data_IF_639891742773
#
_entry.id   IF_639891742773
#
_cell.length_a   1.000
_cell.length_b   1.000
_cell.length_c   1.000
_cell.angle_alpha   90.00
_cell.angle_beta   90.00
_cell.angle_gamma   90.00
#
_symmetry.space_group_name_H-M   'P 1'
#
loop_
_entity.id
_entity.type
_entity.pdbx_description
1 polymer ?
#
# COMPACT_ATOMS: atom_id res chain seq x y z
N UNK A 1 -31.81 5.88 2.07
CA UNK A 1 -30.24 5.79 2.39
C UNK A 1 -29.15 6.11 2.92
N UNK A 2 -28.76 7.53 3.32
CA UNK A 2 -27.67 8.16 3.37
C UNK A 2 -28.66 8.26 5.51
N UNK A 3 -29.85 8.75 5.52
CA UNK A 3 -30.20 8.86 6.88
C UNK A 3 -30.13 7.38 8.17
N UNK A 4 -29.84 6.29 6.91
CA UNK A 4 -29.98 5.19 7.66
C UNK A 4 -28.28 4.86 8.16
N UNK A 5 -27.16 5.06 8.02
CA UNK A 5 -26.52 4.95 8.36
C UNK A 5 -26.33 5.77 10.02
N UNK A 6 -25.16 4.98 10.34
CA UNK A 6 -24.26 5.64 11.97
C UNK A 6 -23.04 6.34 11.37
N UNK A 7 -22.69 7.31 12.40
CA UNK A 7 -21.31 7.62 11.93
C UNK A 7 -20.26 7.00 12.00
N UNK A 8 -19.14 7.65 11.30
CA UNK A 8 -18.04 6.62 11.11
C UNK A 8 -18.04 6.74 12.39
N UNK A 9 -17.00 5.80 12.80
CA UNK A 9 -16.22 5.35 14.29
C UNK A 9 -14.90 6.28 14.47
N UNK A 10 -14.97 6.89 15.64
CA UNK A 10 -13.68 7.74 15.85
C UNK A 10 -13.08 6.95 16.55
N UNK A 11 -13.23 6.37 16.69
CA UNK A 11 -11.82 5.13 17.40
C UNK A 11 -10.90 4.33 16.04
N UNK A 12 -11.23 4.70 15.00
CA UNK A 12 -10.81 4.36 13.30
C UNK A 12 -10.45 5.57 12.94
N UNK A 13 -10.22 6.91 13.69
CA UNK A 13 -9.63 8.22 13.56
C UNK A 13 -10.49 9.15 12.75
N UNK A 14 -11.78 8.84 12.86
CA UNK A 14 -12.95 9.92 11.81
C UNK A 14 -13.14 11.34 13.13
N UNK A 15 -13.33 12.18 13.06
CA UNK A 15 -14.27 13.20 13.79
C UNK A 15 -15.33 13.05 13.94
N UNK A 16 -15.29 13.19 15.27
CA UNK A 16 -17.37 13.08 15.91
C UNK A 16 -18.12 13.37 14.66
N UNK A 17 -19.43 12.81 14.76
CA UNK A 17 -19.94 13.14 13.79
C UNK A 17 -19.82 13.03 12.73
N UNK A 18 -18.85 12.44 12.05
CA UNK A 18 -18.36 12.16 10.74
C UNK A 18 -19.47 11.10 9.94
N UNK A 19 -19.96 11.59 8.77
CA UNK A 19 -20.84 10.69 8.12
C UNK A 19 -20.35 9.74 6.94
N UNK A 20 -20.91 8.64 6.32
CA UNK A 20 -19.71 8.10 5.36
C UNK A 20 -20.07 8.52 3.80
N UNK A 21 -19.25 8.48 3.45
CA UNK A 21 -19.01 9.29 1.76
C UNK A 21 -19.24 8.50 0.95
N UNK A 22 -21.07 8.60 0.91
CA UNK A 22 -21.63 7.90 -0.61
C UNK A 22 -21.56 8.31 -2.45
N UNK A 23 -20.94 7.50 -2.93
CA UNK A 23 -21.13 7.82 -4.42
C UNK A 23 -21.66 6.68 -4.76
N UNK A 24 -22.25 6.67 -6.09
CA UNK A 24 -22.95 5.84 -6.92
C UNK A 24 -22.53 5.34 -8.57
N UNK A 25 -22.10 4.33 -8.96
CA UNK A 25 -21.85 4.26 -10.14
C UNK A 25 -23.22 4.00 -11.14
N UNK A 26 -23.33 5.11 -12.12
CA UNK A 26 -24.42 5.30 -12.54
C UNK A 26 -24.30 5.66 -14.19
N UNK A 27 -23.83 4.47 -15.46
CA UNK A 27 -23.46 4.68 -16.19
C UNK A 27 -24.38 5.42 -17.68
N UNK A 28 -24.36 6.94 -17.22
CA UNK A 28 -25.02 7.65 -17.99
C UNK A 28 -24.45 8.60 -19.20
N UNK A 29 -24.53 8.43 -20.32
CA UNK A 29 -23.97 8.92 -21.48
C UNK A 29 -24.55 9.40 -22.54
N UNK A 30 -25.47 10.12 -21.76
CA UNK A 30 -26.77 10.69 -22.38
C UNK A 30 -27.84 10.05 -23.77
N UNK A 31 -29.30 10.18 -23.68
CA UNK A 31 -29.56 9.40 -24.62
C UNK A 31 -30.39 7.75 -23.79
N UNK A 32 -30.41 7.59 -22.70
CA UNK A 32 -30.84 6.81 -22.01
C UNK A 32 -31.98 7.28 -21.33
N UNK A 33 -33.40 6.80 -20.77
CA UNK A 33 -34.13 6.77 -20.10
C UNK A 33 -33.59 7.21 -18.52
N UNK A 34 -32.51 6.23 -18.05
CA UNK A 34 -32.14 6.55 -16.58
C UNK A 34 -31.08 7.35 -16.59
N UNK A 35 -31.01 8.55 -15.50
CA UNK A 35 -30.00 9.78 -15.55
C UNK A 35 -29.39 9.38 -14.42
N UNK A 36 -28.06 9.97 -14.21
CA UNK A 36 -27.68 10.47 -12.64
C UNK A 36 -29.04 11.57 -12.16
N UNK A 37 -29.16 12.03 -12.31
CA UNK A 37 -30.45 12.98 -11.59
C UNK A 37 -31.07 12.19 -11.07
N UNK A 38 -31.70 10.91 -10.79
CA UNK A 38 -32.74 9.91 -10.03
C UNK A 38 -31.91 9.99 -8.86
N UNK A 39 -30.05 9.99 -8.87
CA UNK A 39 -29.51 9.53 -7.61
C UNK A 39 -28.81 10.33 -6.39
N UNK A 40 -29.39 11.75 -7.07
CA UNK A 40 -28.54 12.99 -6.21
C UNK A 40 -28.88 12.96 -4.82
N UNK A 41 -30.35 12.10 -4.44
CA UNK A 41 -30.76 12.47 -3.00
C UNK A 41 -29.95 11.17 -2.39
N UNK A 42 -28.66 10.48 -2.55
CA UNK A 42 -28.42 9.31 -2.62
C UNK A 42 -26.57 9.37 -2.54
N UNK A 43 -26.11 10.59 -3.18
CA UNK A 43 -24.93 10.40 -2.75
C UNK A 43 -24.70 11.04 -4.19
N UNK A 44 -23.22 11.42 -4.62
CA UNK A 44 -22.52 11.55 -5.65
C UNK A 44 -22.76 10.79 -7.21
N UNK A 45 -22.89 10.71 -8.27
CA UNK A 45 -22.85 10.00 -9.40
C UNK A 45 -21.63 9.81 -10.05
N UNK A 46 -20.86 8.91 -10.80
CA UNK A 46 -19.75 8.92 -11.73
C UNK A 46 -20.20 9.89 -12.74
N UNK A 47 -19.64 10.52 -13.52
CA UNK A 47 -19.67 11.47 -14.51
C UNK A 47 -19.26 10.60 -15.60
N UNK A 48 -19.27 9.75 -16.61
CA UNK A 48 -18.98 9.06 -17.83
C UNK A 48 -19.15 9.81 -18.76
N UNK A 49 -19.72 10.98 -19.16
CA UNK A 49 -19.37 12.40 -19.98
C UNK A 49 -17.87 12.81 -19.64
N UNK A 50 -17.50 13.36 -18.72
CA UNK A 50 -16.21 13.80 -18.26
C UNK A 50 -15.12 13.25 -19.15
N UNK A 51 -14.91 12.03 -18.30
CA UNK A 51 -13.96 11.36 -19.29
C UNK A 51 -13.93 11.45 -21.12
N UNK A 52 -15.22 11.34 -21.87
CA UNK A 52 -15.07 11.51 -22.81
C UNK A 52 -14.39 12.93 -23.57
N UNK A 53 -15.45 14.10 -22.57
CA UNK A 53 -14.58 15.30 -22.98
C UNK A 53 -13.20 15.97 -22.55
N UNK A 54 -12.58 14.74 -21.70
CA UNK A 54 -11.25 15.01 -21.30
C UNK A 54 -10.41 13.97 -22.61
N UNK A 55 -10.67 12.92 -23.33
CA UNK A 55 -9.97 12.51 -24.22
C UNK A 55 -10.27 13.29 -25.70
N UNK A 56 -11.51 14.05 -25.50
CA UNK A 56 -11.87 15.52 -26.86
C UNK A 56 -10.80 16.02 -26.57
N UNK A 57 -10.72 16.98 -25.57
CA UNK A 57 -10.16 18.31 -25.03
C UNK A 57 -9.08 17.71 -25.17
N UNK A 58 -8.20 16.62 -24.71
CA UNK A 58 -6.54 16.45 -25.02
C UNK A 58 -6.37 16.03 -26.40
N UNK A 59 -7.30 16.08 -27.25
CA UNK A 59 -7.01 15.79 -28.82
C UNK A 59 -7.47 16.62 -29.27
N UNK A 60 -7.67 18.27 -28.79
CA UNK A 60 -7.72 19.64 -29.32
C UNK A 60 -7.82 20.32 -28.00
N UNK A 61 -7.21 20.97 -28.20
CA UNK A 61 -6.74 21.61 -26.45
C UNK A 61 -8.40 22.80 -26.29
N UNK A 62 -8.61 23.45 -27.58
CA UNK A 62 -9.36 24.07 -28.04
C UNK A 62 -10.97 23.79 -27.24
N UNK A 63 -11.48 22.93 -27.28
CA UNK A 63 -12.41 21.66 -26.57
C UNK A 63 -12.25 22.22 -25.14
N UNK A 64 -11.22 22.42 -24.25
CA UNK A 64 -11.06 22.29 -23.11
C UNK A 64 -11.51 23.22 -21.95
N UNK A 65 -12.01 23.97 -22.56
CA UNK A 65 -12.94 25.38 -22.14
C UNK A 65 -14.51 24.71 -21.78
N UNK A 66 -14.57 24.16 -22.68
CA UNK A 66 -16.39 23.54 -22.53
C UNK A 66 -16.18 21.51 -21.83
N UNK A 67 -15.34 21.28 -21.11
CA UNK A 67 -15.09 20.05 -20.38
C UNK A 67 -16.51 20.03 -19.66
N UNK A 68 -16.58 21.01 -18.66
CA UNK A 68 -18.23 21.13 -17.98
C UNK A 68 -19.43 21.52 -18.95
N UNK A 69 -20.39 20.94 -19.16
CA UNK A 69 -21.25 21.18 -19.83
C UNK A 69 -22.38 20.74 -19.18
N UNK A 70 -23.33 21.90 -18.37
CA UNK A 70 -25.02 21.17 -18.03
C UNK A 70 -26.11 20.90 -19.25
N UNK A 71 -25.70 21.44 -20.08
CA UNK A 71 -26.72 21.07 -21.77
C UNK A 71 -26.43 19.71 -22.07
N UNK A 72 -25.26 18.69 -21.76
CA UNK A 72 -25.32 17.34 -21.57
C UNK A 72 -25.66 16.64 -20.54
N UNK A 73 -26.76 17.28 -20.12
CA UNK A 73 -27.13 16.73 -18.83
C UNK A 73 -25.80 16.14 -17.66
N UNK A 74 -24.86 16.64 -17.93
CA UNK A 74 -23.93 16.93 -16.77
C UNK A 74 -24.17 16.64 -15.36
N UNK A 75 -23.81 16.15 -14.10
CA UNK A 75 -24.24 16.60 -12.95
C UNK A 75 -23.74 17.96 -12.34
N UNK A 76 -24.43 18.27 -11.44
CA UNK A 76 -23.81 19.54 -10.72
C UNK A 76 -22.27 19.00 -10.20
N UNK A 77 -21.39 20.14 -9.40
CA UNK A 77 -20.30 20.04 -9.42
C UNK A 77 -20.12 19.12 -8.14
N UNK A 78 -21.13 19.60 -6.95
CA UNK A 78 -21.17 18.84 -5.90
C UNK A 78 -21.88 17.16 -5.83
N UNK A 79 -22.47 16.97 -7.07
CA UNK A 79 -22.90 15.85 -7.08
C UNK A 79 -21.76 14.90 -8.25
N UNK A 80 -21.05 15.19 -8.92
CA UNK A 80 -20.19 14.27 -9.74
C UNK A 80 -18.84 13.91 -8.98
N UNK A 81 -18.77 12.45 -9.34
CA UNK A 81 -17.32 11.95 -9.30
C UNK A 81 -16.93 11.79 -10.37
N UNK A 82 -15.88 12.51 -10.77
CA UNK A 82 -15.27 12.52 -12.25
C UNK A 82 -14.08 11.67 -12.00
N UNK A 83 -13.70 11.30 -13.69
CA UNK A 83 -12.68 10.82 -13.42
C UNK A 83 -12.11 10.54 -15.51
N UNK A 84 -10.66 10.58 -15.44
CA UNK A 84 -10.39 10.26 -17.06
C UNK A 84 -11.03 8.82 -17.54
N UNK A 85 -10.53 7.86 -16.57
CA UNK A 85 -11.19 6.73 -17.02
C UNK A 85 -11.16 5.75 -15.53
N UNK A 86 -11.84 4.51 -15.51
CA UNK A 86 -12.41 3.55 -14.28
C UNK A 86 -11.37 2.40 -14.87
N UNK A 87 -12.10 1.68 -14.09
CA UNK A 87 -11.47 -0.31 -14.11
C UNK A 87 -12.47 -0.55 -15.18
N UNK A 88 -13.46 -0.48 -15.75
CA UNK A 88 -14.25 -0.94 -16.94
C UNK A 88 -13.84 -0.36 -18.26
N UNK A 89 -13.62 1.01 -17.95
CA UNK A 89 -13.62 1.84 -19.43
C UNK A 89 -12.60 1.54 -20.05
N UNK A 90 -11.42 1.47 -19.63
CA UNK A 90 -9.81 1.27 -20.12
C UNK A 90 -9.83 0.08 -20.68
N UNK A 91 -10.74 -0.90 -20.10
CA UNK A 91 -10.87 -2.42 -20.73
C UNK A 91 -11.68 -2.58 -21.87
N UNK A 92 -12.40 -1.83 -22.50
CA UNK A 92 -13.21 -2.14 -23.29
C UNK A 92 -14.69 -1.95 -22.84
N UNK A 93 -14.89 -2.55 -21.11
CA UNK A 93 -16.13 -2.47 -20.98
C UNK A 93 -17.01 -1.31 -20.12
N UNK A 94 -18.35 -1.61 -19.97
CA UNK A 94 -19.33 -0.43 -19.68
C UNK A 94 -18.49 0.99 -20.11
N UNK A 95 -19.44 1.15 -20.68
CA UNK A 95 -19.58 2.57 -21.44
C UNK A 95 -17.93 3.02 -22.34
N UNK A 96 -16.99 2.19 -22.40
CA UNK A 96 -16.17 2.21 -23.38
C UNK A 96 -16.06 2.83 -24.74
N UNK A 97 -15.08 3.54 -25.46
CA UNK A 97 -14.93 4.09 -26.45
C UNK A 97 -14.87 5.16 -25.89
N UNK A 98 -13.87 5.76 -26.81
CA UNK A 98 -13.36 7.18 -26.46
C UNK A 98 -12.64 8.35 -25.13
N UNK A 99 -11.69 7.35 -24.74
CA UNK A 99 -11.49 7.49 -23.13
C UNK A 99 -9.92 7.65 -23.53
N UNK A 100 -8.92 8.26 -22.57
CA UNK A 100 -7.72 7.98 -22.23
C UNK A 100 -7.30 6.81 -20.88
N UNK A 101 -6.32 6.32 -20.99
CA UNK A 101 -6.29 5.50 -20.67
C UNK A 101 -4.29 5.28 -20.56
N UNK A 102 -3.40 4.93 -18.77
CA UNK A 102 -2.01 5.09 -18.98
C UNK A 102 -1.91 4.01 -19.99
N UNK A 103 -2.27 3.36 -21.27
CA UNK A 103 -1.45 2.95 -22.30
C UNK A 103 -1.33 4.10 -23.20
N UNK A 104 -1.74 5.51 -23.05
CA UNK A 104 -1.91 6.22 -23.93
C UNK A 104 -0.78 7.69 -22.61
N UNK A 105 0.25 7.22 -22.11
CA UNK A 105 0.98 7.49 -20.99
C UNK A 105 1.16 8.82 -21.01
N UNK A 106 1.56 10.04 -22.04
CA UNK A 106 1.82 11.26 -22.29
C UNK A 106 0.50 11.43 -21.95
N UNK A 107 -0.99 11.55 -23.27
CA UNK A 107 -1.98 12.45 -23.69
C UNK A 107 -2.65 12.12 -21.99
N UNK A 108 -2.99 10.69 -21.56
CA UNK A 108 -3.57 10.09 -20.09
C UNK A 108 -3.13 10.84 -18.96
N UNK A 109 -1.21 11.77 -19.05
CA UNK A 109 -1.11 12.24 -18.01
C UNK A 109 -1.75 13.67 -18.01
N UNK A 110 -1.39 14.49 -19.01
CA UNK A 110 -2.08 15.65 -19.49
C UNK A 110 -3.96 15.74 -19.05
N UNK A 111 -4.14 14.87 -19.46
CA UNK A 111 -6.10 14.42 -19.19
C UNK A 111 -5.86 14.68 -17.58
N UNK A 112 -5.33 14.00 -17.39
CA UNK A 112 -5.28 13.78 -15.41
C UNK A 112 -4.90 14.98 -14.95
N UNK A 113 -3.64 15.83 -15.21
CA UNK A 113 -3.30 17.19 -14.81
C UNK A 113 -3.90 17.84 -15.02
N UNK A 114 -4.98 18.52 -16.01
CA UNK A 114 -5.95 18.97 -16.26
C UNK A 114 -7.10 18.94 -15.30
N UNK A 115 -7.72 18.05 -15.48
CA UNK A 115 -8.66 17.32 -14.56
C UNK A 115 -8.39 17.78 -13.05
N UNK A 116 -7.21 17.70 -12.68
CA UNK A 116 -6.68 18.12 -11.30
C UNK A 116 -6.84 19.33 -10.80
N UNK A 117 -6.37 20.38 -12.16
CA UNK A 117 -6.07 21.76 -12.11
C UNK A 117 -7.66 22.39 -12.25
N UNK A 118 -8.67 21.76 -13.06
CA UNK A 118 -10.03 22.26 -13.22
C UNK A 118 -10.72 22.14 -11.76
N UNK A 119 -11.87 23.05 -11.92
CA UNK A 119 -12.68 23.23 -10.33
C UNK A 119 -13.62 22.60 -10.60
N UNK A 120 -14.09 21.63 -11.22
CA UNK A 120 -15.72 20.47 -11.48
C UNK A 120 -15.12 19.09 -11.27
N UNK A 121 -16.48 18.58 -10.12
CA UNK A 121 -16.42 17.42 -9.40
C UNK A 121 -15.42 16.84 -8.50
N UNK A 122 -15.76 16.25 -7.29
CA UNK A 122 -14.66 15.48 -7.25
C UNK A 122 -13.72 14.29 -7.71
N UNK A 123 -12.95 14.76 -7.84
CA UNK A 123 -11.72 13.75 -9.02
C UNK A 123 -11.50 12.36 -8.23
N UNK A 124 -11.41 11.27 -8.31
CA UNK A 124 -10.55 9.98 -8.55
C UNK A 124 -9.72 9.87 -9.67
N UNK A 125 -8.65 9.70 -9.69
CA UNK A 125 -7.34 8.74 -9.96
C UNK A 125 -7.84 7.56 -10.29
N UNK A 126 -7.34 7.24 -11.65
CA UNK A 126 -7.28 5.45 -11.38
C UNK A 126 -6.22 4.87 -10.62
N UNK A 127 -5.72 3.82 -10.62
CA UNK A 127 -4.71 3.01 -10.60
C UNK A 127 -4.49 1.98 -10.84
N UNK A 128 -3.73 1.26 -11.82
CA UNK A 128 -3.71 0.36 -12.76
C UNK A 128 -2.87 -1.14 -12.44
N UNK A 129 -2.94 -2.02 -13.28
CA UNK A 129 -1.98 -3.21 -13.47
C UNK A 129 -1.82 -2.91 -15.12
N UNK A 130 -0.83 -3.67 -15.43
CA UNK A 130 -1.03 -3.89 -16.58
C UNK A 130 -1.43 -5.33 -17.27
N UNK A 131 -2.48 -5.31 -18.20
CA UNK A 131 -3.24 -6.25 -18.92
C UNK A 131 -3.15 -6.28 -20.57
N UNK A 132 -3.23 -7.57 -21.00
CA UNK A 132 -3.43 -8.10 -22.36
C UNK A 132 -4.59 -8.37 -22.91
N UNK A 133 -5.36 -9.07 -21.81
CA UNK A 133 -6.43 -9.46 -22.07
C UNK A 133 -7.52 -8.54 -20.82
N UNK A 134 -8.74 -7.83 -21.30
CA UNK A 134 -10.18 -7.02 -20.72
C UNK A 134 -10.26 -7.69 -19.45
N UNK A 135 -10.10 -9.03 -19.24
CA UNK A 135 -10.96 -10.33 -18.24
C UNK A 135 -9.85 -10.50 -17.43
N UNK A 136 -8.26 -9.64 -17.79
CA UNK A 136 -7.22 -10.09 -17.03
C UNK A 136 -6.92 -10.09 -15.82
N UNK A 137 -6.97 -10.85 -14.36
CA UNK A 137 -7.02 -10.57 -12.90
C UNK A 137 -5.76 -9.28 -12.83
N UNK A 138 -5.44 -9.30 -11.72
CA UNK A 138 -4.26 -8.42 -11.05
C UNK A 138 -2.70 -8.98 -11.44
N UNK A 139 -1.49 -8.61 -11.12
CA UNK A 139 -0.34 -9.39 -11.53
C UNK A 139 -0.86 -10.76 -9.80
N UNK A 140 -0.18 -11.82 -10.55
CA UNK A 140 -0.30 -12.89 -9.16
C UNK A 140 -0.07 -14.15 -9.40
N UNK A 141 0.40 -15.12 -8.75
CA UNK A 141 0.90 -16.64 -8.68
C UNK A 141 -0.45 -17.11 -9.50
N UNK A 142 -0.37 -18.52 -10.15
CA UNK A 142 -1.85 -19.25 -10.35
C UNK A 142 -2.31 -20.04 -9.43
N UNK A 143 -2.44 -19.75 -8.26
CA UNK A 143 -3.88 -19.92 -7.30
C UNK A 143 -4.66 -18.97 -6.74
N UNK A 144 -4.82 -17.33 -7.29
CA UNK A 144 -5.96 -16.92 -7.10
C UNK A 144 -4.87 -16.26 -6.14
N UNK A 145 -3.98 -15.30 -5.81
CA UNK A 145 -3.41 -14.30 -4.96
C UNK A 145 -2.93 -13.41 -6.13
N UNK A 146 -2.69 -11.92 -5.47
CA UNK A 146 -2.25 -10.96 -5.60
C UNK A 146 -1.21 -10.52 -5.52
N UNK A 147 0.25 -10.19 -5.92
CA UNK A 147 1.29 -10.06 -6.05
C UNK A 147 1.48 -8.69 -5.18
N UNK A 148 2.21 -8.32 -4.18
CA UNK A 148 2.38 -6.93 -3.82
C UNK A 148 2.77 -6.23 -4.93
N UNK A 149 2.69 -4.90 -4.60
CA UNK A 149 3.18 -3.12 -5.74
C UNK A 149 4.49 -3.54 -5.07
N UNK A 150 5.36 -3.57 -6.53
CA UNK A 150 6.86 -3.90 -6.16
C UNK A 150 7.24 -1.55 -6.46
N UNK A 151 7.87 -1.40 -5.29
CA UNK A 151 8.15 0.47 -5.48
C UNK A 151 9.89 0.38 -5.99
N UNK A 152 10.19 0.29 -7.32
CA UNK A 152 11.38 1.12 -7.69
C UNK A 152 12.18 2.48 -6.98
N UNK A 153 13.68 2.59 -6.98
CA UNK A 153 13.69 3.83 -6.35
C UNK A 153 13.81 4.75 -6.79
N UNK A 154 13.06 5.10 -7.90
CA UNK A 154 12.51 6.11 -8.43
C UNK A 154 11.07 6.55 -7.92
N UNK A 155 10.50 5.88 -6.94
CA UNK A 155 9.37 6.21 -7.07
C UNK A 155 8.34 5.74 -7.78
N UNK A 156 8.67 4.82 -8.96
CA UNK A 156 7.74 4.29 -9.68
C UNK A 156 7.35 2.76 -9.40
N UNK A 157 6.45 2.14 -9.68
CA UNK A 157 5.60 0.70 -10.01
C UNK A 157 6.89 -0.22 -10.53
N UNK A 158 6.87 -1.24 -10.35
CA UNK A 158 7.55 -2.60 -11.25
C UNK A 158 6.17 -3.83 -10.51
N UNK A 159 6.57 -5.14 -10.96
CA UNK A 159 5.79 -5.99 -10.78
C UNK A 159 4.75 -6.25 -11.61
N UNK A 160 4.39 -5.67 -12.54
CA UNK A 160 3.11 -5.30 -13.35
C UNK A 160 2.17 -4.46 -13.17
N UNK A 161 2.23 -3.52 -11.77
CA UNK A 161 1.98 -2.18 -11.47
C UNK A 161 2.12 -1.06 -12.07
N UNK A 162 1.47 -0.26 -12.74
CA UNK A 162 1.14 0.96 -13.35
C UNK A 162 1.04 2.17 -12.86
N UNK A 163 0.64 1.86 -11.49
CA UNK A 163 0.61 2.89 -10.49
C UNK A 163 0.89 4.86 -10.65
N UNK A 164 -0.34 5.08 -11.88
CA UNK A 164 -0.73 6.35 -12.23
C UNK A 164 -0.51 7.70 -11.26
N UNK A 165 -1.45 6.87 -10.00
CA UNK A 165 -1.15 7.72 -8.48
C UNK A 165 0.23 8.21 -8.33
N UNK A 166 1.37 7.58 -8.92
CA UNK A 166 2.81 7.80 -8.55
C UNK A 166 3.64 8.44 -9.28
N UNK A 167 3.02 8.54 -10.44
CA UNK A 167 3.37 9.36 -11.69
C UNK A 167 4.06 10.84 -11.34
N UNK A 168 4.82 11.49 -11.35
CA UNK A 168 5.38 12.53 -11.65
C UNK A 168 4.23 14.00 -11.31
N UNK A 169 4.33 14.08 -12.17
CA UNK A 169 3.35 15.09 -12.96
C UNK A 169 1.47 14.72 -12.12
N UNK A 170 1.25 13.56 -11.62
CA UNK A 170 -0.38 13.67 -11.49
C UNK A 170 0.18 13.47 -9.97
N UNK A 171 1.30 13.03 -8.94
CA UNK A 171 1.64 13.59 -7.66
C UNK A 171 1.88 14.96 -7.21
N UNK A 172 2.27 16.11 -7.99
CA UNK A 172 2.55 17.03 -7.85
C UNK A 172 1.14 17.82 -8.01
N UNK A 173 0.18 17.72 -9.21
CA UNK A 173 -0.79 18.16 -9.41
C UNK A 173 -1.87 17.87 -8.53
N UNK A 174 -1.55 16.60 -7.59
CA UNK A 174 -2.76 16.19 -6.26
C UNK A 174 -2.65 17.53 -5.16
N UNK A 175 -0.85 17.90 -4.81
CA UNK A 175 -0.39 18.93 -4.16
C UNK A 175 -1.52 20.17 -4.30
N UNK A 176 -1.28 20.52 -6.42
CA UNK A 176 -2.05 21.83 -6.41
C UNK A 176 -3.26 21.60 -6.15
N UNK A 177 -4.08 20.82 -6.63
CA UNK A 177 -5.54 20.70 -6.32
C UNK A 177 -5.76 20.84 -4.83
N UNK A 178 -5.34 20.59 -3.84
CA UNK A 178 -5.03 20.72 -2.45
C UNK A 178 -5.31 22.25 -2.21
N UNK A 179 -4.25 22.59 -2.56
CA UNK A 179 -3.71 24.32 -2.67
C UNK A 179 -4.79 25.34 -3.02
N UNK A 180 -5.46 24.54 -4.12
CA UNK A 180 -6.37 25.84 -5.04
C UNK A 180 -7.91 25.53 -4.52
N UNK A 181 -8.56 24.55 -3.47
CA UNK A 181 -9.46 24.07 -3.02
C UNK A 181 -10.26 25.42 -2.94
N UNK A 182 -11.94 25.62 -3.34
CA UNK A 182 -12.56 26.52 -3.37
C UNK A 182 -12.65 27.88 -4.00
N UNK A 183 -11.84 27.84 -4.94
CA UNK A 183 -11.10 28.44 -6.32
C UNK A 183 -11.96 28.50 -7.78
N UNK A 184 -12.04 29.31 -8.42
CA UNK A 184 -12.66 29.41 -10.12
C UNK A 184 -11.63 29.73 -10.63
N UNK A 185 -11.73 28.99 -11.88
CA UNK A 185 -10.85 29.17 -13.15
C UNK A 185 -11.20 30.72 -13.40
N UNK A 186 -9.71 31.30 -13.52
CA UNK A 186 -10.37 32.85 -14.14
C UNK A 186 -8.75 32.79 -15.13
N UNK A 187 -8.31 34.03 -15.26
CA UNK A 187 -7.39 34.12 -16.43
C UNK A 187 -6.99 32.75 -17.76
N UNK A 188 -8.00 32.58 -18.01
CA UNK A 188 -8.11 31.26 -19.29
C UNK A 188 -7.23 31.99 -20.39
N UNK A 189 -6.24 30.93 -20.63
CA UNK A 189 -5.71 31.44 -21.87
C UNK A 189 -5.66 30.21 -22.98
N UNK A 190 -5.73 29.66 -24.01
CA UNK A 190 -5.62 28.58 -25.10
C UNK A 190 -5.13 29.51 -26.48
N UNK A 191 -4.12 28.48 -26.50
CA UNK A 191 -3.57 29.18 -28.10
C UNK A 191 -2.99 27.71 -28.93
N UNK A 192 -3.54 27.28 -29.65
CA UNK A 192 -3.20 25.99 -30.12
C UNK A 192 -3.42 24.99 -29.20
N UNK A 193 -2.22 24.55 -29.60
CA UNK A 193 -2.06 23.09 -28.46
C UNK A 193 -1.59 23.44 -26.97
N UNK A 194 -1.57 25.29 -26.26
CA UNK A 194 -1.05 25.66 -24.84
C UNK A 194 -2.22 25.87 -24.61
N UNK A 195 -2.26 25.42 -23.53
CA UNK A 195 -3.48 26.16 -22.12
C UNK A 195 -2.86 26.48 -21.26
N UNK A 196 -3.25 27.69 -20.35
CA UNK A 196 -3.50 28.16 -19.01
C UNK A 196 -3.96 28.68 -18.32
N UNK A 197 -4.21 28.39 -17.12
CA UNK A 197 -5.28 29.47 -16.34
C UNK A 197 -5.06 28.90 -15.08
N UNK A 198 -5.36 30.18 -14.12
CA UNK A 198 -5.39 30.39 -12.83
C UNK A 198 -6.96 30.19 -12.31
N UNK A 199 -6.50 29.07 -10.64
CA UNK A 199 -7.40 28.71 -9.56
C UNK A 199 -7.53 29.78 -8.90
N UNK A 200 -8.25 31.14 -9.03
CA UNK A 200 -8.03 32.13 -8.21
C UNK A 200 -6.68 33.13 -8.37
N UNK A 201 -6.49 33.75 -6.93
CA UNK A 201 -4.88 33.92 -7.11
C UNK A 201 -4.40 32.91 -5.95
N UNK A 202 -4.99 31.75 -5.86
CA UNK A 202 -3.79 30.70 -5.01
C UNK A 202 -2.84 29.58 -5.99
N UNK A 203 -3.02 29.67 -6.94
CA UNK A 203 -2.34 28.71 -8.50
C UNK A 203 -2.50 29.49 -9.57
N UNK A 204 -1.04 28.69 -10.50
CA UNK A 204 -1.43 29.08 -12.41
C UNK A 204 -1.24 27.67 -12.59
N UNK A 205 -1.73 27.11 -13.39
CA UNK A 205 -1.54 25.87 -14.11
C UNK A 205 -1.29 25.88 -15.81
N UNK A 206 -0.87 25.61 -16.29
CA UNK A 206 -0.24 25.14 -17.74
C UNK A 206 0.25 24.14 -18.42
N UNK A 207 -0.10 23.97 -19.50
CA UNK A 207 0.51 22.53 -20.27
C UNK A 207 0.67 23.07 -22.20
N UNK A 208 1.38 22.16 -22.50
CA UNK A 208 1.58 22.06 -23.60
C UNK A 208 1.38 20.57 -24.63
N UNK A 209 0.93 20.24 -25.34
CA UNK A 209 0.91 19.00 -26.18
C UNK A 209 2.07 18.74 -26.44
N UNK A 210 3.15 19.66 -27.01
CA UNK A 210 4.29 19.58 -28.42
C UNK A 210 5.80 19.80 -26.76
N UNK A 211 5.66 20.01 -25.78
CA UNK A 211 6.63 19.69 -25.06
C UNK A 211 7.65 20.89 -24.86
N UNK A 212 7.59 21.83 -25.61
CA UNK A 212 7.84 23.37 -25.78
C UNK A 212 7.05 24.53 -25.85
N UNK A 213 7.09 25.16 -24.41
CA UNK A 213 5.97 26.49 -25.25
C UNK A 213 7.03 27.60 -23.42
N UNK A 214 7.19 28.67 -24.28
CA UNK A 214 7.85 29.95 -23.48
C UNK A 214 6.63 31.38 -23.90
N UNK A 215 6.12 31.67 -22.67
CA UNK A 215 5.10 32.94 -22.56
C UNK A 215 4.78 33.71 -21.38
N UNK A 216 4.62 34.92 -21.68
CA UNK A 216 4.34 35.50 -20.09
C UNK A 216 2.88 35.63 -19.97
N UNK A 217 2.64 35.66 -19.07
CA UNK A 217 0.98 35.24 -18.42
C UNK A 217 0.61 36.11 -17.46
N UNK A 218 -0.35 36.46 -17.56
CA UNK A 218 -1.34 37.05 -16.68
C UNK A 218 -1.38 36.04 -15.78
N UNK A 219 -0.84 35.78 -14.47
CA UNK A 219 -0.87 35.09 -13.55
C UNK A 219 -2.52 34.72 -12.67
N UNK A 220 -3.11 36.10 -12.21
CA UNK A 220 -3.93 36.54 -11.33
C UNK A 220 -3.06 35.84 -9.86
N UNK A 221 -1.93 35.50 -9.26
CA UNK A 221 -1.11 35.20 -8.33
C UNK A 221 -0.72 36.56 -7.54
N UNK A 222 -0.15 36.54 -6.71
CA UNK A 222 0.49 37.46 -6.19
C UNK A 222 1.98 37.54 -6.52
N UNK A 223 2.40 38.85 -6.10
CA UNK A 223 3.71 39.25 -6.33
C UNK A 223 4.57 38.34 -5.57
N UNK A 224 6.25 37.18 -6.07
CA UNK A 224 6.44 36.88 -5.57
C UNK A 224 7.49 35.20 -6.31
N UNK A 225 7.73 34.48 -5.14
CA UNK A 225 9.41 33.34 -5.98
C UNK A 225 7.94 32.53 -5.58
N UNK A 226 8.05 31.36 -6.83
CA UNK A 226 7.02 29.99 -6.26
C UNK A 226 7.86 28.73 -6.83
N UNK A 227 7.54 28.03 -6.16
CA UNK A 227 8.41 26.50 -6.96
C UNK A 227 7.69 26.30 -7.91
N UNK A 228 7.75 25.96 -8.98
CA UNK A 228 7.65 25.39 -9.94
C UNK A 228 7.71 23.66 -9.83
N UNK A 229 6.60 22.98 -9.59
CA UNK A 229 5.56 21.74 -8.84
C UNK A 229 6.56 20.83 -10.05
N UNK A 230 6.24 20.60 -11.28
CA UNK A 230 6.66 19.52 -11.84
C UNK A 230 7.91 18.93 -12.48
N UNK A 231 8.94 20.36 -11.50
CA UNK A 231 10.61 19.96 -11.55
C UNK A 231 10.95 19.81 -10.24
N UNK A 232 9.97 19.81 -9.16
CA UNK A 232 9.97 19.51 -7.66
C UNK A 232 10.43 20.44 -7.13
N UNK A 233 10.70 21.78 -7.49
CA UNK A 233 11.12 23.31 -7.10
C UNK A 233 12.32 23.14 -7.53
N UNK A 234 12.87 22.28 -8.34
CA UNK A 234 14.50 22.62 -9.09
C UNK A 234 14.23 23.84 -9.91
N UNK A 235 12.98 23.89 -10.88
CA UNK A 235 13.05 25.15 -10.89
C UNK A 235 11.57 26.64 -9.78
N UNK A 236 12.39 27.82 -9.84
CA UNK A 236 11.90 28.75 -9.17
C UNK A 236 10.78 29.48 -10.62
N UNK A 237 9.75 30.39 -10.08
CA UNK A 237 9.30 31.23 -10.80
C UNK A 237 8.81 32.66 -9.93
N UNK A 238 8.98 33.57 -10.81
CA UNK A 238 9.18 34.84 -10.47
C UNK A 238 7.68 35.38 -10.67
N UNK A 239 6.74 35.69 -10.19
CA UNK A 239 5.75 36.40 -10.58
C UNK A 239 5.77 37.87 -9.96
N UNK A 240 5.98 38.78 -11.14
CA UNK A 240 6.14 40.70 -11.33
C UNK A 240 5.05 41.20 -10.36
N UNK A 241 5.19 42.07 -10.40
CA UNK A 241 4.28 43.29 -9.45
C UNK A 241 2.97 43.69 -10.15
N UNK A 242 3.00 43.31 -11.29
CA UNK A 242 1.69 43.11 -12.48
C UNK A 242 0.71 42.04 -12.54
N UNK A 243 1.63 40.94 -11.35
CA UNK A 243 0.84 39.76 -11.66
C UNK A 243 1.31 38.48 -12.66
N UNK A 244 2.12 39.35 -13.92
CA UNK A 244 2.40 38.01 -14.65
C UNK A 244 3.89 37.29 -14.69
N UNK A 245 3.93 35.92 -14.70
CA UNK A 245 5.16 35.48 -14.81
C UNK A 245 5.34 34.36 -16.27
N UNK A 246 6.92 34.32 -16.14
CA UNK A 246 7.82 33.52 -17.86
C UNK A 246 7.13 32.15 -17.28
N UNK A 247 6.00 31.53 -18.05
CA UNK A 247 6.08 30.15 -18.40
C UNK A 247 7.08 29.40 -19.05
N UNK A 248 7.69 28.30 -18.72
CA UNK A 248 8.32 27.88 -19.18
C UNK A 248 8.46 26.74 -19.22
N UNK A 249 7.96 25.65 -20.00
CA UNK A 249 8.17 24.45 -20.87
C UNK A 249 8.94 23.97 -21.69
N UNK A 250 10.01 23.08 -21.32
CA UNK A 250 10.84 22.07 -22.02
C UNK A 250 10.79 20.99 -21.47
N UNK A 251 9.80 20.19 -21.62
CA UNK A 251 9.98 18.39 -21.30
C UNK A 251 8.63 17.85 -21.75
N UNK A 252 9.21 16.91 -23.03
CA UNK A 252 8.19 16.39 -23.98
C UNK A 252 7.49 15.50 -23.57
N UNK A 253 8.00 14.55 -22.13
CA UNK A 253 7.31 13.32 -21.25
C UNK A 253 6.06 13.55 -20.57
N UNK A 254 6.41 14.83 -19.87
CA UNK A 254 5.38 15.49 -18.69
C UNK A 254 5.43 17.00 -18.96
N UNK A 255 4.88 17.54 -20.10
CA UNK A 255 4.55 18.76 -20.62
C UNK A 255 3.71 19.73 -19.89
N UNK A 256 3.96 19.92 -18.55
CA UNK A 256 2.90 20.95 -17.78
C UNK A 256 3.37 21.73 -16.74
N UNK A 257 3.12 22.37 -16.22
CA UNK A 257 3.66 23.66 -15.43
C UNK A 257 2.42 23.91 -14.17
N UNK A 258 3.26 24.14 -12.74
CA UNK A 258 2.18 24.26 -11.86
C UNK A 258 2.82 24.93 -11.11
N UNK A 259 2.22 25.98 -10.52
CA UNK A 259 2.85 26.92 -8.99
C UNK A 259 1.62 27.50 -8.53
N UNK A 260 1.84 27.45 -7.21
CA UNK A 260 0.82 27.70 -5.56
C UNK A 260 1.06 28.41 -4.48
N UNK A 261 0.43 28.84 -4.37
CA UNK A 261 0.75 29.56 -2.98
C UNK A 261 0.62 28.52 -1.84
N UNK A 262 1.82 28.45 -0.65
CA UNK A 262 2.03 27.41 0.14
C UNK A 262 2.12 25.84 -0.82
N UNK A 263 2.55 26.27 -1.92
CA UNK A 263 3.50 24.67 -2.04
C UNK A 263 4.64 24.81 -2.63
N UNK A 264 5.35 23.42 -1.82
CA UNK A 264 6.87 23.50 -2.59
C UNK A 264 7.66 24.06 -0.93
N UNK A 265 6.69 24.41 0.19
CA UNK A 265 7.59 24.40 1.14
C UNK A 265 7.71 23.66 2.33
N UNK A 266 7.86 22.13 1.86
CA UNK A 266 8.77 20.96 2.51
C UNK A 266 7.57 20.50 4.14
N UNK A 267 7.03 21.55 4.00
CA UNK A 267 5.77 20.79 5.25
C UNK A 267 4.16 20.20 4.65
N UNK A 268 4.30 20.14 3.67
CA UNK A 268 3.08 18.90 3.40
C UNK A 268 4.05 17.59 2.57
N UNK A 269 4.97 16.90 3.65
CA UNK A 269 4.87 15.61 3.06
C UNK A 269 3.72 14.98 3.21
N UNK A 270 2.61 14.66 2.56
CA UNK A 270 2.06 13.84 1.91
C UNK A 270 3.43 12.88 0.98
N UNK A 271 4.62 12.70 1.50
CA UNK A 271 5.07 11.66 0.69
C UNK A 271 4.40 10.48 0.68
N UNK A 272 3.75 9.86 0.00
CA UNK A 272 3.61 8.07 -0.06
C UNK A 272 4.93 7.54 0.77
N UNK A 273 5.58 7.78 1.06
CA UNK A 273 6.48 6.94 2.19
C UNK A 273 5.87 5.41 2.80
N UNK A 274 5.86 4.13 2.00
CA UNK A 274 4.90 3.20 2.07
C UNK A 274 4.47 3.21 2.94
N UNK A 275 3.15 4.00 2.65
CA UNK A 275 2.17 4.15 3.85
C UNK A 275 1.30 2.56 3.26
N UNK A 276 2.31 1.40 3.49
CA UNK A 276 1.03 0.67 4.44
C UNK A 276 0.71 0.94 5.18
N UNK A 277 -0.80 2.17 5.35
CA UNK A 277 -1.44 2.04 6.16
C UNK A 277 -2.31 0.44 6.79
N UNK A 278 -0.74 -0.05 7.50
CA UNK A 278 -1.65 -1.45 8.03
C UNK A 278 -2.82 -2.02 8.08
N UNK A 279 -3.76 -2.48 7.56
CA UNK A 279 -4.57 -2.95 7.90
C UNK A 279 -4.93 -2.89 9.22
N UNK A 280 -5.90 -2.63 10.00
CA UNK A 280 -6.09 -2.38 11.49
C UNK A 280 -5.64 -3.57 12.13
N UNK A 281 -4.81 -3.78 12.69
CA UNK A 281 -4.09 -5.43 13.65
C UNK A 281 -5.39 -5.55 13.86
N UNK A 282 -5.84 -6.61 13.48
CA UNK A 282 -6.56 -7.72 14.27
C UNK A 282 -6.69 -7.68 15.64
N UNK A 283 -7.92 -7.89 16.41
CA UNK A 283 -7.74 -7.58 17.85
C UNK A 283 -6.68 -9.49 18.58
N UNK A 284 -6.36 -9.06 19.65
CA UNK A 284 -5.17 -10.32 19.96
C UNK A 284 -6.35 -11.71 19.85
N UNK A 285 -5.57 -13.10 19.73
CA UNK A 285 -6.07 -14.09 20.19
C UNK A 285 -6.09 -14.64 21.44
N UNK A 286 -7.04 -14.80 22.40
CA UNK A 286 -7.15 -15.42 23.67
C UNK A 286 -7.52 -17.15 23.82
N UNK A 287 -6.42 -17.62 24.97
CA UNK A 287 -6.29 -18.78 25.19
C UNK A 287 -5.40 -19.10 24.84
N UNK A 288 -5.45 -20.71 24.45
CA UNK A 288 -4.28 -21.35 23.81
C UNK A 288 -5.38 -21.57 22.22
N UNK A 289 -4.11 -21.55 21.11
CA UNK A 289 -4.20 -20.99 19.60
C UNK A 289 -3.09 -21.59 18.51
N UNK A 290 -3.59 -22.62 17.95
CA UNK A 290 -2.47 -22.65 16.54
C UNK A 290 -1.21 -21.64 16.48
N UNK A 291 -0.28 -21.65 16.26
CA UNK A 291 0.97 -21.03 16.05
C UNK A 291 1.85 -21.50 14.86
N UNK A 292 1.96 -21.54 13.90
CA UNK A 292 3.18 -21.60 13.09
C UNK A 292 3.77 -20.33 12.51
N UNK A 293 5.29 -20.89 12.77
CA UNK A 293 6.34 -20.09 12.36
C UNK A 293 7.39 -20.71 11.65
N UNK A 294 7.32 -19.91 10.32
CA UNK A 294 8.74 -20.22 9.32
C UNK A 294 9.57 -19.28 9.40
N UNK A 295 10.99 -19.96 9.51
CA UNK A 295 12.01 -18.80 9.28
C UNK A 295 12.92 -19.11 7.83
N UNK A 296 12.77 -18.42 7.14
CA UNK A 296 13.83 -18.70 5.85
C UNK A 296 15.34 -18.39 5.85
N UNK A 297 16.40 -19.94 6.03
CA UNK A 297 17.62 -19.86 6.29
C UNK A 297 17.89 -21.22 5.12
N UNK A 298 19.10 -20.47 4.28
CA UNK A 298 19.37 -21.23 3.42
C UNK A 298 20.42 -22.12 4.62
N UNK A 299 20.71 -23.32 4.77
CA UNK A 299 21.75 -23.99 5.80
C UNK A 299 22.55 -25.46 5.05
N UNK A 300 24.10 -25.23 5.58
CA UNK A 300 24.53 -26.42 4.94
C UNK A 300 24.55 -27.67 5.61
N UNK A 301 24.57 -29.09 5.28
CA UNK A 301 24.41 -30.73 5.82
C UNK A 301 24.99 -30.30 7.57
N UNK A 302 24.51 -30.90 8.05
CA UNK A 302 24.56 -30.65 9.71
C UNK A 302 24.49 -29.23 10.53
N UNK A 303 23.29 -28.83 10.06
CA UNK A 303 23.32 -27.71 10.43
C UNK A 303 21.51 -27.65 10.39
N UNK A 304 21.27 -27.07 11.73
CA UNK A 304 19.99 -27.56 12.09
C UNK A 304 19.42 -26.14 12.56
N UNK A 305 18.29 -25.81 12.92
CA UNK A 305 17.45 -24.37 13.34
C UNK A 305 16.38 -24.66 14.21
N UNK A 306 17.04 -23.70 15.73
CA UNK A 306 16.25 -23.37 16.43
C UNK A 306 15.64 -21.97 16.70
N UNK A 307 14.64 -22.16 17.49
CA UNK A 307 14.27 -20.66 17.93
C UNK A 307 14.12 -20.48 19.42
N UNK A 308 14.43 -19.69 20.19
CA UNK A 308 14.30 -19.27 21.74
C UNK A 308 13.92 -17.96 21.92
N UNK A 309 12.93 -17.85 22.58
CA UNK A 309 11.97 -16.52 22.18
C UNK A 309 10.94 -16.62 23.77
N UNK A 310 10.33 -16.15 23.84
CA UNK A 310 9.03 -15.75 25.12
C UNK A 310 8.88 -14.18 24.77
N UNK A 311 8.92 -13.45 25.87
CA UNK A 311 8.70 -11.78 26.16
C UNK A 311 10.30 -11.56 26.61
N UNK A 312 11.10 -10.30 25.86
CA UNK A 312 12.46 -9.81 26.21
C UNK A 312 12.06 -9.49 27.54
N UNK A 313 13.18 -9.66 28.87
CA UNK A 313 12.93 -8.97 29.49
C UNK A 313 12.89 -7.04 29.53
N UNK A 314 13.79 -6.27 28.81
CA UNK A 314 13.17 -5.10 28.24
C UNK A 314 11.81 -4.56 28.41
N UNK A 315 10.98 -5.67 28.03
CA UNK A 315 9.49 -5.58 27.82
C UNK A 315 8.62 -5.76 28.85
N UNK A 316 9.06 -7.53 29.04
CA UNK A 316 8.00 -7.84 30.38
C UNK A 316 9.16 -7.86 31.72
N UNK A 317 8.88 -6.95 33.20
CA UNK A 317 9.57 -7.00 33.77
C UNK A 317 9.46 -8.22 34.62
N UNK A 318 10.60 -9.11 35.21
CA UNK A 318 10.45 -10.06 36.22
C UNK A 318 10.96 -11.19 35.74
N UNK A 319 11.24 -11.58 34.31
CA UNK A 319 11.58 -12.86 33.75
C UNK A 319 13.02 -13.80 35.03
N UNK A 320 12.71 -14.78 34.78
CA UNK A 320 13.82 -15.76 35.66
C UNK A 320 14.61 -16.54 34.65
N UNK A 321 15.18 -16.86 35.04
CA UNK A 321 16.47 -17.87 34.47
C UNK A 321 15.86 -19.76 33.90
N UNK A 322 14.66 -19.57 34.22
CA UNK A 322 14.54 -20.92 34.14
C UNK A 322 12.71 -21.54 33.21
N UNK A 323 13.21 -22.01 32.60
CA UNK A 323 11.70 -21.78 31.53
C UNK A 323 10.37 -22.40 32.06
N UNK A 324 10.16 -23.15 32.93
CA UNK A 324 9.29 -23.37 33.91
C UNK A 324 8.09 -22.54 34.84
N UNK A 325 9.51 -21.28 35.06
CA UNK A 325 8.78 -20.33 36.66
C UNK A 325 9.11 -19.36 35.65
N UNK A 326 9.51 -19.03 34.34
CA UNK A 326 10.06 -18.05 34.11
C UNK A 326 8.55 -16.76 33.45
N UNK A 327 7.95 -16.07 34.22
CA UNK A 327 6.96 -15.58 33.33
C UNK A 327 6.55 -14.88 31.93
N UNK A 328 8.44 -14.69 31.58
CA UNK A 328 8.51 -14.51 29.96
C UNK A 328 8.56 -15.58 29.17
N UNK A 329 8.34 -16.67 29.74
CA UNK A 329 8.35 -18.02 28.51
C UNK A 329 7.11 -18.23 28.25
N UNK A 330 6.49 -18.37 27.44
CA UNK A 330 5.01 -18.80 26.76
C UNK A 330 5.45 -20.11 26.53
N UNK A 331 4.17 -20.21 27.34
CA UNK A 331 3.33 -22.35 26.99
C UNK A 331 3.06 -22.76 25.74
N UNK A 332 3.68 -23.76 25.25
CA UNK A 332 2.97 -24.60 24.19
C UNK A 332 3.23 -26.39 23.66
N UNK A 333 2.32 -26.53 23.04
CA UNK A 333 2.63 -27.90 22.88
C UNK A 333 3.31 -28.07 21.07
N UNK A 334 4.37 -28.73 21.01
CA UNK A 334 4.63 -28.81 19.61
C UNK A 334 4.01 -29.88 18.52
N UNK A 335 3.33 -29.45 18.07
CA UNK A 335 3.01 -30.63 16.66
C UNK A 335 3.18 -30.77 16.14
N UNK A 336 2.94 -32.43 15.67
CA UNK A 336 3.78 -32.95 14.63
C UNK A 336 3.65 -32.23 13.04
N UNK A 337 4.96 -32.72 12.59
CA UNK A 337 5.21 -32.17 11.15
C UNK A 337 4.77 -33.75 10.27
N UNK A 338 4.64 -34.77 11.25
CA UNK A 338 4.30 -36.52 9.86
C UNK A 338 5.18 -36.98 10.94
N UNK A 339 5.27 -38.31 10.61
CA UNK A 339 5.66 -39.40 10.86
C UNK A 339 7.12 -39.89 9.92
N UNK A 340 7.50 -39.69 9.14
CA UNK A 340 8.69 -39.71 7.90
C UNK A 340 9.88 -39.60 8.67
N UNK A 341 11.01 -40.10 8.33
CA UNK A 341 11.94 -40.03 8.91
C UNK A 341 13.14 -39.16 8.49
N UNK A 342 12.53 -37.95 7.85
CA UNK A 342 12.51 -36.66 7.79
C UNK A 342 12.13 -36.24 9.06
N UNK A 343 11.00 -36.45 9.57
CA UNK A 343 11.15 -35.63 11.04
C UNK A 343 11.47 -36.04 12.13
N UNK A 344 11.86 -37.44 12.20
CA UNK A 344 12.62 -37.79 13.55
C UNK A 344 13.52 -36.86 14.36
N UNK A 345 14.25 -36.17 13.34
CA UNK A 345 15.13 -35.20 14.48
C UNK A 345 14.32 -33.90 15.10
N UNK A 346 13.46 -33.77 14.86
CA UNK A 346 12.82 -32.68 14.93
C UNK A 346 11.62 -33.46 16.20
N UNK A 347 10.95 -34.12 15.76
CA UNK A 347 10.19 -35.06 16.72
C UNK A 347 10.67 -35.38 17.70
N UNK A 348 12.21 -35.80 17.77
CA UNK A 348 12.81 -36.59 18.97
C UNK A 348 13.29 -34.87 20.14
N UNK A 349 13.42 -34.00 19.39
CA UNK A 349 13.57 -32.57 20.25
C UNK A 349 12.46 -31.73 20.28
N UNK A 350 11.14 -32.26 20.06
CA UNK A 350 10.24 -31.70 20.48
C UNK A 350 9.52 -32.32 21.51
N UNK A 351 10.11 -33.50 21.95
CA UNK A 351 9.68 -34.36 23.15
C UNK A 351 9.93 -33.64 24.49
N UNK A 352 9.11 -32.71 25.28
CA UNK A 352 9.26 -32.41 26.32
C UNK A 352 9.64 -30.54 26.09
N UNK A 353 9.59 -30.11 25.18
CA UNK A 353 9.57 -28.61 25.01
C UNK A 353 8.28 -28.55 24.94
N UNK A 354 7.70 -27.38 25.87
CA UNK A 354 6.43 -27.07 26.63
C UNK A 354 6.42 -25.65 26.64
N UNK A 355 8.13 -24.68 26.41
CA UNK A 355 7.42 -23.40 26.59
C UNK A 355 8.51 -23.01 25.50
N UNK A 356 7.98 -21.72 25.13
CA UNK A 356 9.05 -20.58 24.17
C UNK A 356 9.58 -20.13 25.00
N UNK A 357 10.89 -19.98 25.27
CA UNK A 357 12.13 -19.64 26.49
C UNK A 357 13.46 -19.77 25.38
N UNK A 358 13.85 -18.41 26.76
CA UNK A 358 15.62 -18.00 25.89
C UNK A 358 16.77 -18.75 26.51
N UNK A 359 16.20 -19.83 27.31
CA UNK A 359 17.56 -20.38 27.87
C UNK A 359 18.15 -21.99 26.46
N UNK A 360 16.98 -22.31 26.34
CA UNK A 360 17.95 -23.31 24.69
C UNK A 360 17.08 -24.26 25.44
N UNK A 361 17.93 -26.04 25.55
CA UNK A 361 17.22 -26.88 26.04
C UNK A 361 16.20 -26.85 27.48
N UNK A 362 15.35 -27.54 27.48
CA UNK A 362 14.40 -27.55 28.74
C UNK A 362 14.85 -28.87 29.37
N UNK A 363 14.81 -29.20 30.90
CA UNK A 363 15.56 -30.56 31.50
C UNK A 363 15.19 -31.45 31.01
N UNK A 364 13.44 -31.78 30.52
CA UNK A 364 13.30 -32.79 29.88
C UNK A 364 12.81 -32.82 28.57
N UNK A 365 13.31 -31.91 27.47
CA UNK A 365 13.32 -31.75 26.64
C UNK A 365 14.04 -33.05 25.79
N UNK A 366 14.35 -33.54 24.73
CA UNK A 366 14.43 -34.85 23.99
C UNK A 366 15.66 -34.57 23.24
N UNK A 367 16.43 -35.38 22.92
CA UNK A 367 17.78 -35.40 22.79
C UNK A 367 17.40 -36.36 21.23
N UNK A 368 18.29 -36.01 19.91
CA UNK A 368 18.36 -36.68 18.56
C UNK A 368 20.03 -37.08 18.64
N UNK A 369 20.07 -38.64 18.61
CA UNK A 369 21.51 -39.28 18.41
C UNK A 369 22.39 -38.96 18.99
N UNK A 370 22.15 -38.84 20.65
CA UNK A 370 23.40 -37.72 21.27
C UNK A 370 23.28 -36.20 21.42
N UNK A 371 22.44 -35.95 20.58
CA UNK A 371 22.53 -33.85 20.55
C UNK A 371 21.78 -33.92 20.95
N UNK A 372 21.83 -33.24 22.25
CA UNK A 372 20.40 -32.11 23.06
C UNK A 372 19.92 -30.54 21.93
N UNK A 373 19.01 -30.87 22.06
CA UNK A 373 18.15 -29.78 21.70
C UNK A 373 18.51 -28.19 22.14
N UNK A 374 18.61 -27.07 21.10
CA UNK A 374 19.34 -25.89 21.51
C UNK A 374 18.20 -24.74 21.43
N UNK A 375 16.87 -24.82 21.87
CA UNK A 375 15.66 -24.78 22.17
C UNK A 375 14.49 -25.26 21.30
N UNK A 376 13.59 -24.26 21.11
CA UNK A 376 12.20 -25.32 20.14
C UNK A 376 12.75 -25.75 18.73
N UNK A 377 12.71 -26.56 18.27
CA UNK A 377 13.32 -27.41 17.09
C UNK A 377 12.12 -26.81 16.06
N UNK A 378 13.04 -26.46 14.82
CA UNK A 378 12.19 -25.68 13.34
C UNK A 378 13.08 -27.36 12.67
N UNK A 379 11.52 -27.39 12.33
CA UNK A 379 12.32 -28.67 10.66
C UNK A 379 12.34 -27.77 9.20
N UNK A 380 13.30 -28.51 8.85
CA UNK A 380 13.20 -28.13 6.76
C UNK A 380 12.10 -28.42 6.40
N UNK A 381 11.55 -27.37 5.35
CA UNK A 381 10.11 -27.41 4.63
C UNK A 381 10.78 -27.14 3.31
N UNK A 382 9.86 -27.81 2.63
CA UNK A 382 9.82 -27.32 0.58
C UNK A 382 8.39 -27.28 0.63
N UNK A 383 7.97 -26.63 -0.39
CA UNK A 383 6.53 -26.59 -0.91
C UNK A 383 6.37 -27.17 -2.29
N UNK A 384 7.25 -28.06 -2.70
CA UNK A 384 7.33 -29.10 -3.78
C UNK A 384 6.49 -30.48 -3.27
N UNK A 385 5.33 -30.88 -4.24
CA UNK A 385 4.89 -32.03 -3.57
C UNK A 385 5.52 -33.80 -3.88
N UNK A 386 6.25 -34.32 -3.33
CA UNK A 386 7.34 -35.56 -3.27
C UNK A 386 8.18 -35.20 -3.08
N UNK A 387 8.68 -33.62 -2.44
CA UNK A 387 9.36 -33.85 -1.52
C UNK A 387 9.71 -34.12 -0.37
N UNK A 388 10.71 -34.78 0.31
CA UNK A 388 10.43 -35.40 1.53
C UNK A 388 10.57 -34.61 3.07
N UNK A 389 10.94 -33.08 2.65
CA UNK A 389 10.22 -32.30 3.83
C UNK A 389 8.66 -31.29 3.43
N UNK A 390 7.90 -31.73 2.06
CA UNK A 390 6.92 -31.36 1.83
C UNK A 390 5.79 -30.92 2.77
N UNK A 391 5.42 -29.61 3.07
CA UNK A 391 5.12 -29.48 3.89
C UNK A 391 3.48 -28.78 3.09
N UNK A 392 2.25 -29.08 3.64
CA UNK A 392 1.40 -28.21 3.02
C UNK A 392 0.91 -25.99 3.41
N UNK A 393 1.40 -26.24 4.37
CA UNK A 393 1.71 -25.21 4.60
C UNK A 393 2.67 -23.99 4.10
N UNK A 394 3.69 -24.87 3.67
CA UNK A 394 5.05 -23.95 3.21
C UNK A 394 4.30 -23.69 1.96
N UNK A 395 4.22 -22.96 1.59
CA UNK A 395 4.02 -21.84 0.16
C UNK A 395 5.22 -21.16 -0.51
N UNK A 396 6.18 -21.05 0.24
CA UNK A 396 6.93 -19.96 0.10
C UNK A 396 8.41 -20.41 -0.68
N UNK A 397 8.52 -21.80 -0.68
CA UNK A 397 9.92 -22.08 -1.12
C UNK A 397 10.22 -23.22 -0.05
N UNK A 398 11.97 -23.58 -0.71
CA UNK A 398 12.76 -24.59 -0.55
C UNK A 398 13.25 -23.38 0.93
N UNK A 399 13.55 -24.63 2.12
CA UNK A 399 14.31 -23.92 2.74
C UNK A 399 13.83 -22.55 3.94
N UNK A 400 12.25 -23.10 4.04
CA UNK A 400 11.57 -22.69 4.93
C UNK A 400 11.87 -23.69 6.20
N UNK A 401 12.15 -23.24 7.53
CA UNK A 401 12.26 -23.85 8.58
C UNK A 401 11.10 -23.25 9.06
N UNK A 402 10.21 -24.80 9.69
CA UNK A 402 9.06 -24.75 10.26
C UNK A 402 8.49 -24.95 11.84
N UNK A 403 8.00 -24.65 12.56
CA UNK A 403 7.51 -24.77 14.19
C UNK A 403 5.74 -24.74 13.87
N UNK A 404 5.28 -25.74 14.45
CA UNK A 404 3.93 -25.46 14.41
C UNK A 404 3.26 -26.25 16.23
N UNK A 405 3.16 -24.80 16.45
CA UNK A 405 2.48 -25.30 17.75
C UNK A 405 0.89 -25.32 18.88
N UNK A 406 0.55 -25.32 19.35
CA UNK A 406 -0.31 -24.64 20.37
C UNK A 406 0.15 -23.44 21.19
N UNK A 407 -0.41 -22.65 20.85
CA UNK A 407 0.95 -21.51 22.02
C UNK A 407 -0.38 -21.14 22.56
N UNK A 408 -0.24 -20.68 24.23
CA UNK A 408 -1.15 -19.96 25.25
C UNK A 408 -0.87 -18.74 24.83
N UNK A 409 -2.01 -17.63 23.98
CA UNK A 409 -1.72 -16.52 23.54
C UNK A 409 -2.13 -15.54 24.56
N UNK A 410 -2.41 -15.90 25.83
CA UNK A 410 -2.96 -14.80 27.17
C UNK A 410 -1.46 -14.89 27.99
N UNK A 411 -0.39 -15.42 27.34
CA UNK A 411 0.88 -15.54 28.34
C UNK A 411 1.90 -14.54 27.09
N UNK A 412 1.20 -14.00 25.96
CA UNK A 412 1.94 -13.32 24.84
C UNK A 412 1.67 -11.71 25.69
N UNK A 413 2.10 -10.49 24.91
CA UNK A 413 1.87 -9.44 24.88
C UNK A 413 1.03 -8.55 23.89
N UNK A 414 -0.31 -8.08 24.22
CA UNK A 414 -1.20 -8.01 23.02
C UNK A 414 -1.47 -8.86 21.83
N UNK A 415 -1.19 -10.12 22.22
CA UNK A 415 -0.87 -11.33 21.24
C UNK A 415 -0.14 -10.98 20.17
N UNK A 416 1.31 -10.56 20.86
CA UNK A 416 3.00 -10.57 20.07
C UNK A 416 3.58 -11.35 21.06
N UNK A 417 4.65 -12.47 20.38
CA UNK A 417 5.50 -12.78 21.14
C UNK A 417 7.05 -12.80 20.61
N UNK A 418 7.80 -12.76 20.98
CA UNK A 418 9.51 -12.76 20.87
C UNK A 418 9.92 -13.99 20.50
N UNK A 419 10.80 -13.99 19.74
CA UNK A 419 11.85 -14.86 19.50
C UNK A 419 13.09 -14.56 18.60
N UNK A 420 14.29 -15.17 19.17
CA UNK A 420 15.33 -15.10 17.78
C UNK A 420 15.63 -16.69 17.38
N UNK A 421 16.54 -16.49 16.28
CA UNK A 421 16.90 -18.02 15.87
C UNK A 421 18.17 -18.29 16.13
N UNK A 422 18.52 -19.54 16.00
CA UNK A 422 20.09 -20.28 16.57
C UNK A 422 20.50 -21.20 15.21
N UNK A 423 21.24 -21.33 15.16
CA UNK A 423 21.92 -21.93 13.73
C UNK A 423 23.04 -23.00 14.84
N UNK A 424 22.69 -24.06 14.70
CA UNK A 424 24.10 -24.98 15.26
C UNK A 424 24.77 -25.15 14.30
N UNK A 425 26.30 -25.46 14.81
CA UNK A 425 27.43 -25.73 14.04
C UNK A 425 27.57 -24.44 12.77
N UNK A 426 27.53 -22.98 13.64
CA UNK A 426 27.97 -21.67 13.42
C UNK A 426 28.44 -20.74 14.51
N UNK A 427 29.56 -20.00 14.20
CA UNK A 427 30.35 -19.64 15.05
C UNK A 427 30.07 -19.17 15.99
N UNK A 428 28.58 -18.29 16.05
CA UNK A 428 27.76 -17.40 16.93
C UNK A 428 26.70 -18.22 17.16
N UNK A 429 25.74 -19.05 16.52
CA UNK A 429 24.78 -19.60 16.03
C UNK A 429 23.71 -18.57 16.12
N UNK A 430 23.64 -17.53 16.80
CA UNK A 430 22.71 -16.74 16.56
C UNK A 430 22.62 -16.02 15.46
N UNK A 431 21.42 -15.31 15.06
CA UNK A 431 21.24 -14.44 14.56
C UNK A 431 21.25 -13.20 14.78
N UNK A 432 21.28 -12.42 13.73
CA UNK A 432 21.69 -10.93 14.69
C UNK A 432 20.58 -9.97 15.15
N UNK A 433 20.66 -8.53 15.63
CA UNK A 433 19.95 -8.17 15.90
C UNK A 433 18.64 -7.57 15.29
N UNK A 434 17.50 -7.52 15.21
CA UNK A 434 16.61 -7.50 13.91
C UNK A 434 16.41 -6.12 14.86
N UNK A 435 16.32 -5.05 13.19
CA UNK A 435 15.10 -3.98 13.63
C UNK A 435 14.13 -4.64 12.61
N UNK A 436 12.75 -5.57 13.39
CA UNK A 436 11.69 -5.82 12.43
C UNK A 436 10.97 -4.63 11.89
N UNK A 437 10.68 -4.26 10.98
CA UNK A 437 9.27 -3.01 9.68
C UNK A 437 8.45 -3.17 11.06
N UNK A 438 7.87 -1.51 10.90
CA UNK A 438 6.83 -1.10 11.95
C UNK A 438 6.04 -2.03 12.27
N UNK A 439 5.36 -2.55 11.31
CA UNK A 439 4.11 -3.73 10.49
C UNK A 439 4.48 -4.63 9.39
N UNK A 440 3.89 -5.94 9.91
CA UNK A 440 3.92 -6.90 9.37
C UNK A 440 3.12 -6.90 8.10
N UNK A 441 3.19 -7.59 6.86
CA UNK A 441 2.73 -7.49 5.89
C UNK A 441 1.50 -8.63 6.15
N UNK A 442 0.30 -9.16 5.38
CA UNK A 442 -0.45 -10.64 4.67
C UNK A 442 -1.86 -10.26 5.79
N UNK A 443 -2.73 -11.16 5.42
CA UNK A 443 -4.17 -10.78 5.96
C UNK A 443 -4.10 -10.58 7.53
N UNK A 444 -3.39 -10.99 8.22
CA UNK A 444 -3.32 -10.95 9.88
C UNK A 444 -2.04 -10.53 10.03
N UNK A 445 -1.44 -9.74 9.46
CA UNK A 445 -0.34 -8.23 10.06
C UNK A 445 -0.96 -7.90 10.24
N UNK A 446 0.11 -6.28 10.53
CA UNK A 446 -0.10 -4.96 11.44
C UNK A 446 0.84 -4.83 12.34
N UNK A 447 0.88 -4.03 13.04
CA UNK A 447 1.60 -2.90 13.97
C UNK A 447 2.25 -3.68 15.10
N UNK A 448 3.78 -3.50 15.20
CA UNK A 448 3.83 -4.27 15.88
C UNK A 448 3.64 -3.41 17.48
N UNK A 449 3.46 -3.97 18.76
CA UNK A 449 2.93 -2.72 19.63
C UNK A 449 4.11 -2.52 20.67
N UNK A 450 5.25 -3.00 19.98
CA UNK A 450 6.64 -2.04 21.01
C UNK A 450 8.21 -2.51 20.18
N UNK A 451 8.56 -1.87 20.09
CA UNK A 451 10.45 -1.99 19.87
C UNK A 451 10.92 -3.35 20.20
N UNK A 452 11.67 -4.11 19.43
CA UNK A 452 12.23 -5.16 19.53
C UNK A 452 13.62 -5.44 18.96
N UNK A 453 14.77 -5.80 19.41
CA UNK A 453 15.80 -6.69 18.65
C UNK A 453 15.51 -7.74 17.79
N UNK A 454 14.39 -8.52 18.79
CA UNK A 454 14.00 -9.75 18.07
C UNK A 454 12.77 -9.49 16.98
N UNK A 455 12.66 -11.00 16.52
CA UNK A 455 11.53 -10.81 15.79
C UNK A 455 10.30 -10.92 16.65
N UNK A 456 9.39 -10.33 16.28
CA UNK A 456 7.97 -10.46 16.73
C UNK A 456 6.71 -11.17 15.81
N UNK A 457 6.70 -11.80 16.28
CA UNK A 457 5.49 -12.85 15.77
C UNK A 457 4.30 -12.81 16.38
N UNK A 458 2.68 -13.01 15.99
CA UNK A 458 1.35 -13.13 16.48
C UNK A 458 0.89 -14.48 16.90
N UNK A 459 0.61 -14.68 17.96
CA UNK A 459 0.10 -15.51 18.56
C UNK A 459 -1.18 -15.88 17.48
N UNK A 460 -1.62 -17.25 17.22
CA UNK A 460 -3.30 -17.66 16.46
C UNK A 460 -2.96 -17.52 15.02
N UNK A 461 -1.56 -17.63 14.87
CA UNK A 461 -1.22 -17.15 12.81
C UNK A 461 -0.25 -17.75 12.39
N UNK A 462 -0.10 -17.81 11.14
CA UNK A 462 1.48 -17.86 10.50
C UNK A 462 1.57 -16.76 10.27
N UNK A 463 3.26 -17.04 10.57
CA UNK A 463 4.27 -16.31 10.94
C UNK A 463 5.53 -16.58 10.10
N UNK A 464 5.68 -15.73 9.10
CA UNK A 464 7.13 -16.21 7.94
C UNK A 464 8.05 -14.86 8.50
N UNK A 465 9.64 -15.00 8.79
CA UNK A 465 10.54 -14.51 8.95
C UNK A 465 11.87 -14.80 7.89
N UNK A 466 12.48 -13.53 7.79
CA UNK A 466 14.12 -14.70 7.43
C UNK A 466 15.44 -14.04 8.39
N UNK A 467 16.07 -15.00 8.23
CA UNK A 467 17.12 -15.52 9.28
C UNK A 467 17.91 -13.77 9.11
N UNK A 468 17.74 -13.39 10.42
CA UNK A 468 18.48 -11.65 9.89
C UNK A 468 18.69 -10.69 9.66
N UNK A 469 16.93 -10.82 9.00
CA UNK A 469 16.15 -10.36 8.33
C UNK A 469 14.97 -9.43 8.91
N UNK A 470 14.63 -8.25 8.77
CA UNK A 470 13.91 -7.65 9.20
C UNK A 470 12.36 -7.60 8.67
N UNK A 471 11.96 -7.96 7.84
CA UNK A 471 10.40 -8.62 6.75
C UNK A 471 9.63 -9.51 7.74
N UNK A 472 8.46 -9.49 7.83
CA UNK A 472 7.93 -10.39 8.69
C UNK A 472 6.43 -10.26 7.62
N UNK A 473 5.73 -11.63 7.56
CA UNK A 473 4.65 -11.28 6.90
C UNK A 473 3.78 -12.61 8.13
N UNK A 474 2.41 -12.05 8.04
CA UNK A 474 1.59 -13.21 9.15
C UNK A 474 0.13 -12.77 8.44
N UNK A 475 0.24 -14.37 8.55
CA UNK A 475 -1.28 -14.37 7.68
C UNK A 475 -2.18 -15.55 8.65
N UNK A 476 -3.59 -15.49 8.29
CA UNK A 476 -4.63 -16.56 8.90
C UNK A 476 -3.97 -17.81 8.34
N UNK A 477 -4.32 -18.62 9.16
CA UNK A 477 -4.17 -20.41 9.22
C UNK A 477 -5.27 -20.92 8.32
N UNK A 478 -4.73 -21.50 7.56
CA UNK A 478 -6.22 -21.98 6.30
C UNK A 478 -6.93 -23.27 7.17
#
# INVERSE_FOLDING_TARGET
MQGMTSNLNTAAGFPDGARPFFYHEVIDQGGEPITVGEYFGVGRTTEFRFGKKIAWGIADFSQLGGVYDPGWGMAPSDKALVFVDNHDNQRGHGGAGDILTFKEGKDYTLGVCFSLAHDYGFMRIMSSYYFDNTDQGPPGSSYGGTDDVIINADGTCGGGWVCEHRWNAITQMVHFRNAVVGTSIENWHQEGDNLAFSRGNKGFFAMTKWGNWDQTLQTGMPPGTYCELISRCANQVTVNADGTAMVSIHNDQEPVFAICVGCGDGTVTIDPGPTTTPGPTKPPVTGTARTVIFVHKMTNPGQDLFIRGGIDSAQRPGCTSDAETDPCAISHTVNSLGTSTHYDKYSAWSVGDTKLDWFGAQSAQGSYSGQAADGSPLAWTSNQPGSAGYQELNTFGEHYWMLDVQMNCDETENGWFEFKSFLTNDATGWEADITQVSSCSGDAGGSKPYSSKNHLGRCGYLNVFEFSGNSCQINSIP
#
